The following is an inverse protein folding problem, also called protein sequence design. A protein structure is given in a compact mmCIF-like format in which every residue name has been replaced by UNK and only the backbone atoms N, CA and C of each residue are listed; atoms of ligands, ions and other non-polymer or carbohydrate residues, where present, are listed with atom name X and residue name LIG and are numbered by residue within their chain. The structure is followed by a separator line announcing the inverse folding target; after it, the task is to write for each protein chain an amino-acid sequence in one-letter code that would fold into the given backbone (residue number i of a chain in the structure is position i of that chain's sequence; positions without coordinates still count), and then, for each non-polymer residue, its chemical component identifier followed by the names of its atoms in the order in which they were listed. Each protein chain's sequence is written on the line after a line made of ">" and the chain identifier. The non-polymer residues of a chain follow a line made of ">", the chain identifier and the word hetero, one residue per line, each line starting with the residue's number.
data_IF_484064866650
#
_entry.id   IF_484064866650
#
_cell.length_a   1.000
_cell.length_b   1.000
_cell.length_c   1.000
_cell.angle_alpha   90.00
_cell.angle_beta   90.00
_cell.angle_gamma   90.00
#
_symmetry.space_group_name_H-M   'P 1'
#
loop_
_entity.id
_entity.type
_entity.pdbx_description
1 polymer ?
#
# COMPACT_ATOMS: atom_id res chain seq x y z
N UNK A 1 -0.74 -22.01 -14.66
CA UNK A 1 0.75 -21.72 -13.59
C UNK A 1 -0.09 -20.94 -12.15
N UNK A 2 0.21 -20.56 -11.21
CA UNK A 2 -0.07 -19.87 -10.07
C UNK A 2 -0.06 -18.59 -10.98
N UNK A 3 -0.28 -17.31 -10.24
CA UNK A 3 -0.15 -15.80 -10.80
C UNK A 3 1.01 -15.64 -10.02
N UNK A 4 1.56 -14.82 -10.38
CA UNK A 4 2.85 -13.66 -9.74
C UNK A 4 1.75 -12.20 -9.62
N UNK A 5 2.05 -11.86 -8.56
CA UNK A 5 1.49 -10.42 -8.35
C UNK A 5 2.49 -9.97 -6.89
N UNK A 6 2.60 -8.36 -7.98
CA UNK A 6 3.08 -7.43 -6.65
C UNK A 6 2.20 -6.42 -6.19
N UNK A 7 2.02 -5.82 -4.95
CA UNK A 7 1.43 -5.53 -4.50
C UNK A 7 2.40 -3.83 -3.99
N UNK A 8 2.15 -2.85 -3.91
CA UNK A 8 2.20 -1.69 -3.47
C UNK A 8 1.06 -1.07 -2.50
N UNK A 9 1.14 -1.17 -1.19
CA UNK A 9 0.24 -0.99 -0.63
C UNK A 9 0.76 0.06 0.27
N UNK A 10 0.01 1.38 -0.55
CA UNK A 10 0.68 2.69 0.02
C UNK A 10 -0.96 3.44 0.90
N UNK A 11 -0.38 4.23 1.99
CA UNK A 11 -1.40 4.87 2.40
C UNK A 11 -2.46 5.56 1.98
N UNK A 12 -1.87 6.13 0.54
CA UNK A 12 -2.97 7.07 -0.13
C UNK A 12 -3.32 6.11 -1.13
N UNK A 13 -2.84 5.14 -1.97
CA UNK A 13 -3.04 4.36 -2.73
C UNK A 13 -2.28 3.08 -2.86
N UNK A 14 -3.31 2.21 -3.18
CA UNK A 14 -2.94 0.95 -3.83
C UNK A 14 -2.35 0.73 -4.85
N UNK A 15 -1.34 0.12 -4.96
CA UNK A 15 -0.85 -0.59 -6.88
C UNK A 15 -0.79 -2.04 -6.84
N UNK A 16 -1.29 -2.62 -7.81
CA UNK A 16 -1.69 -3.98 -8.00
C UNK A 16 -0.97 -4.38 -9.72
N UNK A 17 -0.04 -4.83 -9.46
CA UNK A 17 0.74 -5.93 -10.96
C UNK A 17 0.87 -7.25 -10.61
N UNK A 18 0.63 -7.56 -12.18
CA UNK A 18 0.63 -9.09 -12.03
C UNK A 18 1.34 -8.81 -13.13
N UNK A 19 2.47 -10.43 -13.12
CA UNK A 19 3.36 -10.69 -14.01
C UNK A 19 2.62 -11.00 -15.37
N UNK A 20 3.40 -10.43 -16.49
CA UNK A 20 2.29 -10.47 -17.67
C UNK A 20 1.82 -9.87 -18.29
N UNK A 21 1.28 -8.85 -17.35
CA UNK A 21 0.04 -8.04 -17.98
C UNK A 21 0.20 -6.27 -17.61
N UNK A 22 1.50 -6.41 -16.31
CA UNK A 22 1.92 -4.82 -16.06
C UNK A 22 1.08 -4.24 -14.71
N UNK A 23 1.00 -3.17 -14.65
CA UNK A 23 0.32 -2.52 -13.26
C UNK A 23 -1.35 -2.67 -14.07
N UNK A 24 -1.85 -3.24 -13.15
CA UNK A 24 -3.32 -3.44 -14.09
C UNK A 24 -4.78 -2.92 -12.91
N UNK A 25 -3.98 -2.34 -11.94
CA UNK A 25 -5.22 -1.77 -10.67
C UNK A 25 -4.33 -0.91 -9.61
N UNK A 26 -4.88 0.29 -10.07
CA UNK A 26 -4.24 2.09 -8.92
C UNK A 26 -5.58 2.47 -8.46
N UNK A 27 -5.63 2.28 -7.52
CA UNK A 27 -6.91 2.61 -6.62
C UNK A 27 -6.84 3.20 -5.46
N UNK A 28 -7.66 4.10 -4.71
CA UNK A 28 -7.02 4.34 -3.46
C UNK A 28 -7.20 3.61 -2.35
N UNK A 29 -6.85 3.55 -1.37
CA UNK A 29 -6.57 2.84 -0.35
C UNK A 29 -7.24 3.04 0.95
N UNK A 30 -8.46 3.22 0.70
CA UNK A 30 -9.78 3.01 1.29
C UNK A 30 -10.65 2.38 1.06
N UNK A 31 -11.58 2.20 2.36
CA UNK A 31 -12.96 1.08 2.36
C UNK A 31 -13.68 1.85 3.37
N UNK A 32 -15.21 1.78 2.68
CA UNK A 32 -16.27 1.85 3.91
C UNK A 32 -17.02 1.24 3.80
N UNK A 33 -17.58 1.07 5.28
CA UNK A 33 -18.36 -0.63 5.61
C UNK A 33 -19.27 -0.16 6.84
N UNK A 34 -20.13 -0.34 7.12
CA UNK A 34 -21.11 -0.70 8.21
C UNK A 34 -20.53 -0.44 9.42
N UNK A 35 -20.62 0.07 10.67
CA UNK A 35 -20.13 0.03 11.58
C UNK A 35 -20.42 -0.94 12.72
N UNK A 36 -22.05 -1.32 12.61
CA UNK A 36 -22.63 -2.03 13.28
C UNK A 36 -22.59 -3.52 12.91
N UNK A 37 -22.22 -4.06 11.51
CA UNK A 37 -22.54 -5.44 10.87
C UNK A 37 -20.85 -5.52 10.76
N UNK A 38 -19.76 -4.90 10.45
CA UNK A 38 -18.65 -4.66 9.81
C UNK A 38 -18.85 -5.33 8.72
N UNK A 39 -19.85 -5.02 7.79
CA UNK A 39 -20.13 -5.22 6.08
C UNK A 39 -19.54 -4.24 5.04
N UNK A 40 -18.42 -4.96 4.74
CA UNK A 40 -17.87 -3.64 3.81
C UNK A 40 -18.83 -3.48 2.69
N UNK A 41 -19.00 -2.37 2.27
CA UNK A 41 -19.95 -1.51 1.33
C UNK A 41 -19.16 -0.76 0.02
N UNK A 42 -18.36 -0.46 0.35
CA UNK A 42 -17.50 0.38 -0.76
C UNK A 42 -15.87 0.11 -0.55
N UNK A 43 -14.86 -0.13 -1.69
CA UNK A 43 -13.53 -0.46 -1.57
C UNK A 43 -12.96 0.40 -2.63
N UNK A 44 -11.96 1.60 -2.43
CA UNK A 44 -11.25 1.53 -3.82
C UNK A 44 -11.94 3.28 -4.06
N UNK A 45 -12.20 3.96 -5.45
CA UNK A 45 -12.61 4.58 -5.64
C UNK A 45 -13.80 5.17 -4.94
N UNK A 46 -14.96 3.96 -5.12
CA UNK A 46 -16.06 4.65 -4.65
C UNK A 46 -16.21 4.58 -3.15
N UNK A 47 -15.39 4.16 -2.38
CA UNK A 47 -15.18 4.33 -1.12
C UNK A 47 -14.87 6.00 -0.46
N UNK A 48 -13.79 5.99 -1.74
CA UNK A 48 -12.73 7.57 -1.13
C UNK A 48 -14.38 8.63 -1.57
N UNK A 49 -15.41 8.35 -2.57
CA UNK A 49 -15.86 9.23 -2.83
C UNK A 49 -16.68 9.70 -1.52
N UNK A 50 -16.95 8.84 -0.83
CA UNK A 50 -18.37 8.30 0.76
C UNK A 50 -17.46 9.17 1.41
N UNK A 51 -15.77 9.45 1.79
CA UNK A 51 -14.71 10.68 2.81
C UNK A 51 -15.58 11.61 3.30
N UNK A 52 -16.38 11.55 4.30
CA UNK A 52 -17.07 12.85 4.93
C UNK A 52 -18.30 12.99 4.64
N UNK A 53 -18.87 12.01 3.84
CA UNK A 53 -20.02 12.01 3.11
C UNK A 53 -21.01 11.01 3.59
N UNK A 54 -20.87 10.23 4.66
CA UNK A 54 -21.65 8.92 4.93
C UNK A 54 -22.36 9.33 5.54
N UNK A 55 -23.75 9.13 5.33
CA UNK A 55 -24.85 8.89 6.34
C UNK A 55 -25.13 7.89 7.27
N UNK A 56 -24.79 8.23 8.69
CA UNK A 56 -25.56 7.10 9.68
C UNK A 56 -24.53 6.20 9.97
N UNK A 57 -24.49 4.82 10.23
CA UNK A 57 -23.64 3.83 10.17
C UNK A 57 -22.41 3.60 9.32
N UNK A 58 -22.50 4.46 8.23
CA UNK A 58 -21.43 4.16 7.03
C UNK A 58 -19.88 4.70 7.40
N UNK A 59 -18.80 4.26 7.88
CA UNK A 59 -17.65 4.81 8.27
C UNK A 59 -16.60 4.31 6.95
N UNK A 60 -16.41 5.46 6.24
CA UNK A 60 -14.86 5.58 4.92
C UNK A 60 -13.66 5.82 5.88
N UNK A 61 -12.61 4.91 5.86
CA UNK A 61 -11.57 5.26 6.40
C UNK A 61 -10.78 4.70 5.18
N UNK A 62 -8.99 5.35 5.99
CA UNK A 62 -7.93 4.79 5.40
C UNK A 62 -7.36 4.16 6.20
N UNK A 63 -7.42 2.34 5.95
CA UNK A 63 -6.83 1.28 6.81
C UNK A 63 -5.43 1.41 7.20
N UNK A 64 -4.63 2.09 6.61
CA UNK A 64 -3.20 2.64 6.87
C UNK A 64 -2.84 3.96 6.69
N UNK A 65 -2.09 4.93 7.70
CA UNK A 65 -1.79 5.31 8.11
C UNK A 65 0.06 5.63 8.37
N UNK A 66 0.25 6.42 7.71
CA UNK A 66 1.91 6.37 8.04
C UNK A 66 2.67 5.46 7.69
N UNK A 67 2.20 4.77 6.41
CA UNK A 67 3.06 3.26 6.41
C UNK A 67 2.57 2.02 7.30
N UNK A 68 1.62 2.27 7.95
CA UNK A 68 1.23 1.02 9.24
C UNK A 68 -0.17 0.99 8.70
N UNK A 69 -0.15 -0.16 9.13
CA UNK A 69 -1.55 -1.35 9.40
C UNK A 69 -2.59 -0.60 10.93
N UNK A 70 -3.32 0.38 10.73
CA UNK A 70 -4.17 1.00 11.60
C UNK A 70 -5.36 -0.24 11.63
N UNK A 71 -5.97 -0.37 11.25
CA UNK A 71 -7.33 -2.17 11.30
C UNK A 71 -6.89 -2.83 10.03
N UNK A 72 -6.52 -4.44 11.07
CA UNK A 72 -6.13 -5.09 10.42
C UNK A 72 -6.83 -5.86 9.43
N UNK A 73 -7.98 -6.04 10.25
CA UNK A 73 -9.84 -6.64 9.42
C UNK A 73 -9.79 -5.82 8.34
N UNK A 74 -9.52 -4.34 7.92
CA UNK A 74 -10.18 -4.15 7.08
C UNK A 74 -8.75 -3.69 5.72
N UNK A 75 -8.17 -3.91 6.52
CA UNK A 75 -6.87 -4.12 5.61
C UNK A 75 -6.56 -5.44 5.42
N UNK A 76 -7.02 -6.70 5.59
CA UNK A 76 -6.88 -7.65 4.98
C UNK A 76 -8.18 -7.88 3.98
N UNK A 77 -9.50 -7.41 4.11
CA UNK A 77 -10.66 -7.23 3.05
C UNK A 77 -10.06 -6.42 2.01
N UNK A 78 -9.30 -5.52 2.23
CA UNK A 78 -9.03 -4.48 1.06
C UNK A 78 -8.34 -5.52 0.34
N UNK A 79 -6.93 -5.91 0.93
CA UNK A 79 -5.88 -6.82 0.08
C UNK A 79 -7.00 -7.88 -0.60
N UNK A 80 -7.44 -8.96 -0.03
CA UNK A 80 -8.22 -9.85 -0.54
C UNK A 80 -9.14 -9.01 -2.02
N UNK A 81 -9.77 -8.16 -1.70
CA UNK A 81 -10.38 -7.88 -2.88
C UNK A 81 -10.00 -7.16 -3.99
N UNK A 82 -8.77 -6.51 -3.56
CA UNK A 82 -7.88 -6.10 -5.07
C UNK A 82 -7.24 -7.10 -5.63
N UNK A 83 -6.66 -8.10 -4.83
CA UNK A 83 -6.22 -9.46 -5.05
C UNK A 83 -7.52 -10.33 -6.01
N UNK A 84 -8.71 -10.19 -5.77
CA UNK A 84 -9.62 -11.19 -6.30
C UNK A 84 -10.17 -10.43 -7.64
N UNK A 85 -9.90 -9.05 -7.50
CA UNK A 85 -10.04 -7.93 -8.60
C UNK A 85 -9.34 -7.91 -9.78
N UNK A 86 -8.23 -8.60 -9.48
CA UNK A 86 -6.76 -8.68 -9.78
C UNK A 86 -6.60 -9.72 -10.89
N UNK A 87 -7.41 -10.92 -9.95
CA UNK A 87 -6.98 -12.65 -10.79
C UNK A 87 -8.39 -12.65 -11.63
N UNK A 88 -9.32 -12.12 -11.41
CA UNK A 88 -11.37 -12.55 -11.86
C UNK A 88 -11.63 -13.64 -11.43
N UNK A 89 -12.68 -13.73 -11.42
CA UNK A 89 -13.76 -14.99 -10.64
C UNK A 89 -12.91 -16.44 -10.62
N UNK A 90 -12.12 -16.68 -11.57
CA UNK A 90 -11.77 -18.18 -12.16
C UNK A 90 -10.17 -18.71 -11.35
N UNK A 91 -9.79 -17.90 -10.95
CA UNK A 91 -8.81 -18.43 -10.00
C UNK A 91 -8.79 -19.40 -9.56
N UNK A 92 -8.64 -20.69 -9.81
CA UNK A 92 -8.34 -22.34 -8.44
C UNK A 92 -6.61 -21.94 -7.66
N UNK A 93 -5.90 -21.43 -8.41
CA UNK A 93 -4.46 -21.68 -7.91
C UNK A 93 -4.60 -20.40 -7.32
N UNK A 94 -4.20 -20.23 -5.93
CA UNK A 94 -3.61 -19.39 -4.77
C UNK A 94 -2.31 -18.71 -5.37
N UNK A 95 -2.36 -17.17 -5.54
CA UNK A 95 -1.23 -16.47 -6.09
C UNK A 95 0.62 -16.91 -5.25
N UNK A 96 1.15 -16.26 -6.04
CA UNK A 96 2.51 -15.68 -5.00
C UNK A 96 2.41 -14.02 -4.86
N UNK A 97 2.18 -13.75 -4.15
CA UNK A 97 2.53 -11.90 -3.90
C UNK A 97 3.70 -11.39 -2.81
N UNK A 98 4.15 -10.40 -3.89
CA UNK A 98 5.08 -9.94 -3.32
C UNK A 98 4.57 -8.54 -3.29
N UNK A 99 4.86 -8.08 -1.62
CA UNK A 99 4.16 -7.00 -0.93
C UNK A 99 4.74 -6.06 -0.52
N UNK A 100 5.31 -4.75 -0.92
CA UNK A 100 5.90 -3.62 -0.60
C UNK A 100 5.88 -2.95 1.03
N UNK A 101 6.82 -2.91 2.29
CA UNK A 101 7.13 -2.52 2.81
C UNK A 101 7.47 -0.92 3.26
N UNK A 102 7.06 0.17 4.25
CA UNK A 102 8.21 1.06 4.33
C UNK A 102 9.65 0.48 4.69
N UNK A 103 10.70 0.92 4.26
CA UNK A 103 12.08 0.47 5.10
C UNK A 103 11.98 0.61 6.42
N UNK A 104 10.75 1.66 7.38
CA UNK A 104 11.35 2.11 8.56
C UNK A 104 10.11 0.88 9.85
N UNK A 105 9.67 -0.03 8.80
CA UNK A 105 8.71 -0.36 9.48
C UNK A 105 9.64 -1.95 10.89
N UNK A 106 8.50 -1.30 12.06
CA UNK A 106 8.89 -2.98 12.69
C UNK A 106 8.97 -4.18 12.47
N UNK A 107 9.62 -5.08 12.95
CA UNK A 107 9.24 -6.81 12.74
C UNK A 107 7.61 -6.75 12.83
N UNK A 108 7.12 -6.07 14.06
CA UNK A 108 5.01 -6.37 14.32
C UNK A 108 4.52 -6.29 12.90
N UNK A 109 4.97 -4.68 12.96
CA UNK A 109 3.91 -4.02 11.79
C UNK A 109 4.26 -5.09 10.33
N UNK A 110 5.83 -4.99 10.12
CA UNK A 110 6.15 -6.68 8.83
C UNK A 110 5.49 -7.66 8.98
N UNK A 111 5.08 -8.44 9.88
CA UNK A 111 4.67 -9.40 10.31
C UNK A 111 3.23 -9.41 9.78
N UNK A 112 1.96 -8.44 10.54
CA UNK A 112 1.04 -7.91 10.16
C UNK A 112 0.29 -8.02 8.80
N UNK A 113 1.33 -7.34 7.96
CA UNK A 113 1.53 -7.51 6.45
C UNK A 113 1.24 -8.41 6.20
N UNK A 114 2.24 -9.54 6.17
CA UNK A 114 2.43 -10.69 5.84
C UNK A 114 1.56 -11.79 6.21
N UNK A 115 1.13 -11.95 7.45
CA UNK A 115 -0.64 -11.97 7.60
C UNK A 115 -1.46 -11.69 6.94
N UNK A 116 -2.08 -10.65 6.95
CA UNK A 116 -3.19 -9.71 6.28
C UNK A 116 -3.19 -10.74 5.17
N UNK A 117 -1.88 -10.15 4.49
CA UNK A 117 -1.37 -11.29 2.88
C UNK A 117 -1.53 -12.42 2.40
N UNK A 118 -1.45 -13.18 3.62
CA UNK A 118 -1.80 -15.20 3.89
C UNK A 118 -3.09 -14.92 4.08
N UNK A 119 -3.94 -14.55 5.27
CA UNK A 119 -5.51 -14.23 5.02
C UNK A 119 -6.13 -14.02 4.06
N UNK A 120 -5.37 -12.98 3.05
CA UNK A 120 -6.34 -12.34 1.54
C UNK A 120 -5.91 -13.44 0.55
N UNK A 121 -5.55 -14.80 0.86
CA UNK A 121 -5.56 -16.23 -0.20
C UNK A 121 -4.43 -16.24 -0.44
N UNK A 122 -2.94 -15.19 -0.84
CA UNK A 122 -1.55 -15.77 -0.78
C UNK A 122 -1.23 -17.05 -0.46
N UNK A 123 -0.37 -17.64 -1.28
CA UNK A 123 -0.19 -18.93 -0.86
C UNK A 123 1.55 -18.83 -0.74
N UNK A 124 1.83 -17.90 -0.96
CA UNK A 124 3.60 -17.30 -0.37
C UNK A 124 3.26 -16.17 -0.53
N UNK A 125 4.32 -15.46 0.41
CA UNK A 125 4.66 -14.07 0.37
C UNK A 125 5.88 -13.73 0.55
N UNK A 126 6.03 -12.78 -0.16
CA UNK A 126 7.54 -12.14 0.02
C UNK A 126 7.71 -10.86 0.20
N UNK A 127 8.29 -10.64 1.35
CA UNK A 127 8.31 -8.69 2.00
C UNK A 127 9.35 -8.07 1.07
N UNK A 128 9.09 -7.03 0.48
CA UNK A 128 10.22 -6.05 -0.07
C UNK A 128 10.27 -4.80 0.26
N UNK A 129 10.82 -4.37 0.90
CA UNK A 129 11.46 -2.71 1.03
C UNK A 129 11.15 -2.20 -0.15
N UNK A 130 9.98 -0.82 -0.13
CA UNK A 130 8.88 0.04 -1.13
C UNK A 130 10.57 0.94 -1.76
N UNK A 131 11.91 1.30 -1.07
CA UNK A 131 12.84 1.98 -2.02
C UNK A 131 13.56 0.65 -3.02
N UNK A 132 13.48 -0.64 -2.70
CA UNK A 132 14.46 -1.21 -3.56
C UNK A 132 13.51 -1.86 -4.38
N UNK A 133 12.24 -1.53 -4.29
CA UNK A 133 10.95 -2.04 -5.56
C UNK A 133 10.99 -0.55 -6.61
N UNK A 134 11.49 0.17 -6.03
CA UNK A 134 11.41 1.78 -6.66
C UNK A 134 12.68 1.63 -7.41
N UNK A 135 13.62 1.21 -6.98
CA UNK A 135 14.99 0.67 -7.74
C UNK A 135 15.02 0.54 -8.87
N UNK A 136 14.53 -1.26 -8.43
CA UNK A 136 13.97 -2.02 -9.95
C UNK A 136 12.87 -1.20 -10.66
N UNK A 137 11.82 -0.63 -10.38
CA UNK A 137 10.65 -0.27 -11.41
C UNK A 137 11.05 1.03 -12.18
N UNK A 138 12.16 1.58 -11.60
CA UNK A 138 13.22 3.00 -12.31
C UNK A 138 14.19 2.04 -12.97
N UNK A 139 13.86 0.42 -13.38
CA UNK A 139 15.28 -0.23 -14.33
C UNK A 139 16.71 0.24 -13.94
N UNK A 140 16.51 0.35 -12.64
CA UNK A 140 18.34 0.94 -11.53
C UNK A 140 18.76 -0.81 -11.68
N UNK A 141 19.62 -1.15 -12.31
CA UNK A 141 20.94 -2.37 -11.89
C UNK A 141 21.05 -2.12 -10.27
N UNK A 142 20.38 -2.93 -9.48
CA UNK A 142 20.80 -2.58 -8.28
C UNK A 142 22.11 -3.59 -7.67
N UNK A 143 22.62 -4.97 -8.83
CA UNK A 143 23.09 -6.02 -8.42
C UNK A 143 24.98 -5.15 -8.80
N UNK A 144 24.43 -3.96 -9.07
CA UNK A 144 26.21 -3.39 -9.19
C UNK A 144 26.70 -2.82 -8.14
N UNK A 145 27.54 -2.70 -7.62
CA UNK A 145 28.88 -1.63 -7.11
C UNK A 145 28.93 -0.63 -6.87
N UNK A 146 27.70 -0.11 -6.71
CA UNK A 146 27.71 1.43 -7.00
C UNK A 146 26.48 1.87 -6.52
N UNK A 147 26.66 2.81 -5.33
CA UNK A 147 25.48 3.18 -4.83
C UNK A 147 24.12 3.96 -5.35
N UNK A 148 23.28 3.79 -5.59
CA UNK A 148 21.83 4.46 -6.20
C UNK A 148 21.23 5.30 -4.32
N UNK A 149 21.13 6.18 -4.69
CA UNK A 149 20.05 6.72 -3.67
C UNK A 149 18.62 6.99 -4.61
N UNK A 150 17.46 6.60 -3.42
CA UNK A 150 16.32 6.22 -3.99
C UNK A 150 15.63 7.54 -3.10
N UNK A 151 14.72 8.36 -3.30
CA UNK A 151 13.81 9.16 -2.74
C UNK A 151 12.30 8.55 -2.64
N UNK A 152 11.47 7.96 -2.45
CA UNK A 152 10.22 7.52 -2.40
C UNK A 152 9.58 8.61 -1.94
N UNK A 153 8.75 9.47 -1.65
CA UNK A 153 7.44 10.10 -1.31
C UNK A 153 6.30 9.64 -1.66
N UNK A 154 5.69 8.76 -0.70
CA UNK A 154 4.44 8.47 -0.66
C UNK A 154 3.34 9.15 -0.12
N UNK A 155 1.89 9.01 0.16
CA UNK A 155 0.91 9.69 0.73
C UNK A 155 1.19 9.56 2.44
N UNK A 156 1.56 9.20 3.21
CA UNK A 156 2.07 8.73 4.58
C UNK A 156 3.55 8.46 5.04
N UNK A 157 4.32 8.07 4.21
CA UNK A 157 5.69 7.90 4.68
C UNK A 157 6.68 8.89 3.29
N UNK A 158 7.96 9.17 3.67
CA UNK A 158 9.23 9.26 2.77
C UNK A 158 10.33 8.52 2.78
N UNK A 159 10.18 7.21 2.31
CA UNK A 159 11.74 6.68 2.31
C UNK A 159 13.06 6.89 1.64
N UNK A 160 13.97 7.05 2.39
CA UNK A 160 15.02 7.99 1.59
C UNK A 160 16.06 6.16 2.00
N UNK A 161 17.02 5.94 0.84
CA UNK A 161 17.75 4.46 0.65
C UNK A 161 18.94 4.80 -0.35
N UNK A 162 19.95 4.21 0.19
CA UNK A 162 20.97 3.90 -0.98
C UNK A 162 21.06 2.87 -0.76
N UNK A 163 20.82 1.76 -2.02
CA UNK A 163 20.99 0.35 -2.26
C UNK A 163 22.29 0.33 -3.20
N UNK A 164 23.03 -0.45 -2.98
CA UNK A 164 24.32 -1.24 -3.41
C UNK A 164 24.38 -2.67 -3.42
N UNK A 165 24.88 -3.66 -4.59
CA UNK A 165 24.74 -4.83 -4.00
C UNK A 165 23.65 -5.49 -4.08
N UNK A 166 22.28 -5.00 -4.63
CA UNK A 166 21.20 -6.06 -4.33
C UNK A 166 20.71 -5.45 -2.99
N UNK A 167 21.23 -5.12 -2.41
CA UNK A 167 20.38 -4.77 -1.03
C UNK A 167 20.77 -2.88 -0.38
N UNK A 168 19.84 -2.82 0.70
CA UNK A 168 19.99 -1.52 1.21
C UNK A 168 20.92 -1.54 2.07
N UNK A 169 21.89 -0.06 1.84
CA UNK A 169 23.29 0.14 2.48
C UNK A 169 22.77 0.86 3.72
N UNK A 170 22.20 1.57 3.19
CA UNK A 170 21.82 3.11 4.24
C UNK A 170 20.00 3.69 3.79
N UNK A 171 19.23 3.20 4.92
CA UNK A 171 17.52 4.02 5.44
C UNK A 171 17.81 5.03 5.42
N UNK A 172 16.73 5.84 5.77
CA UNK A 172 16.01 6.74 6.85
C UNK A 172 14.66 6.93 5.88
N UNK A 173 13.49 6.73 6.96
CA UNK A 173 12.17 6.65 6.97
C UNK A 173 11.46 7.82 7.62
N UNK A 174 10.81 8.71 7.08
CA UNK A 174 10.06 9.54 7.78
C UNK A 174 8.25 9.80 7.71
N UNK A 175 7.85 9.50 8.59
CA UNK A 175 6.09 10.28 8.87
C UNK A 175 5.50 10.82 8.25
N UNK A 176 6.45 12.24 7.31
CA UNK A 176 5.80 13.29 6.32
C UNK A 176 5.89 13.24 5.25
N UNK A 177 4.65 13.10 4.65
CA UNK A 177 4.62 12.83 3.56
C UNK A 177 3.12 14.07 2.23
N UNK A 178 2.72 13.44 1.64
CA UNK A 178 1.99 13.82 0.47
C UNK A 178 0.30 14.02 1.97
N UNK A 179 0.42 13.65 2.46
CA UNK A 179 -0.95 13.87 3.54
C UNK A 179 -1.05 14.92 4.12
N UNK A 180 0.33 14.97 4.47
CA UNK A 180 0.93 16.06 5.67
C UNK A 180 1.17 17.51 4.63
N UNK A 181 1.58 17.06 3.50
CA UNK A 181 1.94 18.54 2.66
C UNK A 181 0.27 19.03 2.33
N UNK A 182 -0.53 18.32 1.80
CA UNK A 182 -1.87 18.49 1.14
C UNK A 182 -3.08 19.04 2.87
N UNK A 183 -2.50 18.53 4.08
CA UNK A 183 -2.88 19.43 5.52
C UNK A 183 -2.21 20.77 5.74
N UNK A 184 -1.08 20.91 5.28
CA UNK A 184 -0.38 22.17 5.23
C UNK A 184 -1.17 23.38 4.61
N UNK A 185 -1.36 22.84 3.41
CA UNK A 185 -2.31 23.59 1.83
C UNK A 185 -3.86 23.98 2.75
N UNK A 186 -4.54 23.48 3.72
CA UNK A 186 -5.83 23.35 3.94
C UNK A 186 -5.42 24.29 5.18
N UNK A 187 -4.68 23.88 5.55
CA UNK A 187 -4.40 25.04 6.92
C UNK A 187 -4.12 26.17 6.39
N UNK A 188 -3.04 26.58 5.60
CA UNK A 188 -2.97 27.65 5.10
C UNK A 188 -4.44 28.44 3.93
N UNK A 189 -5.06 27.74 3.55
CA UNK A 189 -6.29 28.39 3.10
C UNK A 189 -7.11 28.80 4.17
N UNK A 190 -7.48 27.62 5.09
CA UNK A 190 -8.16 28.24 6.76
C UNK A 190 -7.68 30.09 6.92
N UNK A 191 -6.38 29.78 7.40
CA UNK A 191 -5.85 30.84 7.98
C UNK A 191 -6.08 31.67 7.14
N UNK A 192 -5.46 31.97 5.51
CA UNK A 192 -5.63 33.13 4.90
C UNK A 192 -6.94 33.97 4.17
N UNK A 193 -7.86 32.61 3.85
CA UNK A 193 -8.96 32.75 3.04
C UNK A 193 -10.49 32.83 3.96
N UNK A 194 -9.81 31.91 5.63
CA UNK A 194 -11.38 31.58 6.75
C UNK A 194 -11.95 30.36 5.98
#
# INVERSE_FOLDING_TARGET
>A
MAADIGIDLGTASILVYVKGKGVILKEPSVVAFDRDSNEVKAIGEEARLMLGRTPGNIVAIRPLRQGVISDYTVTEKMIKYFVQKALGRRTFKKPRISICVPSGVTEVERKAVEEATYAAGAREVNLIEEPVAAAIGAGIDISKPCGNMIVDIGGGTADIAVISLGGTVVNSSIKIAGDDFDEAIVRYMRKKHN
#
